data_IF_037153342518
#
_entry.id   IF_037153342518
#
_cell.length_a   1.000
_cell.length_b   1.000
_cell.length_c   1.000
_cell.angle_alpha   90.00
_cell.angle_beta   90.00
_cell.angle_gamma   90.00
#
_symmetry.space_group_name_H-M   'P 1'
#
loop_
_entity.id
_entity.type
_entity.pdbx_description
1 polymer ?
#
# COMPACT_ATOMS: atom_id res chain seq x y z
N UNK A 1 -53.47 24.48 -9.88
CA UNK A 1 -52.77 24.83 -9.97
C UNK A 1 -51.04 24.16 -9.49
N UNK A 2 -50.48 23.69 -10.34
CA UNK A 2 -49.26 23.16 -10.38
C UNK A 2 -47.96 23.97 -10.37
N UNK A 3 -47.43 24.31 -9.15
CA UNK A 3 -46.06 24.97 -8.71
C UNK A 3 -44.77 24.15 -9.42
N UNK A 4 -44.24 24.68 -10.33
CA UNK A 4 -42.97 24.41 -10.88
C UNK A 4 -41.77 24.72 -9.91
N UNK A 5 -41.23 24.20 -9.58
CA UNK A 5 -39.78 24.15 -8.89
C UNK A 5 -38.62 24.47 -10.02
N UNK A 6 -38.18 25.30 -10.87
CA UNK A 6 -37.18 25.81 -11.26
C UNK A 6 -35.81 25.93 -10.06
N UNK A 7 -35.35 24.91 -10.36
CA UNK A 7 -34.00 25.20 -9.67
C UNK A 7 -33.39 25.75 -10.55
N UNK A 8 -32.73 27.02 -10.65
CA UNK A 8 -31.78 27.91 -11.17
C UNK A 8 -30.27 27.46 -11.30
N UNK A 9 -29.54 26.09 -12.01
CA UNK A 9 -28.31 25.51 -11.44
C UNK A 9 -27.57 27.50 -11.51
N UNK A 10 -26.89 27.31 -10.53
CA UNK A 10 -26.04 28.29 -10.44
C UNK A 10 -24.59 27.98 -11.35
N UNK A 11 -24.19 28.77 -12.16
CA UNK A 11 -22.83 28.15 -13.28
C UNK A 11 -21.97 29.26 -12.28
N UNK A 12 -21.31 28.52 -11.45
CA UNK A 12 -20.32 29.22 -10.60
C UNK A 12 -18.66 29.40 -11.14
N UNK A 13 -18.68 30.59 -12.29
CA UNK A 13 -17.83 30.66 -13.00
C UNK A 13 -16.63 31.74 -12.74
N UNK A 14 -15.90 31.42 -11.72
CA UNK A 14 -15.07 32.43 -11.29
C UNK A 14 -13.19 31.83 -11.01
N UNK A 15 -12.47 32.96 -11.55
CA UNK A 15 -10.96 32.87 -11.69
C UNK A 15 -10.40 31.92 -10.14
N UNK A 16 -10.68 32.23 -9.13
CA UNK A 16 -10.58 31.54 -7.73
C UNK A 16 -10.98 30.50 -7.58
N UNK A 17 -12.15 29.98 -8.15
CA UNK A 17 -12.58 28.48 -8.68
C UNK A 17 -11.81 28.06 -9.51
N UNK A 18 -11.42 28.20 -10.51
CA UNK A 18 -10.49 27.70 -10.92
C UNK A 18 -9.13 27.34 -10.00
N UNK A 19 -8.45 28.13 -9.40
CA UNK A 19 -7.53 27.92 -8.77
C UNK A 19 -8.12 27.23 -7.62
N UNK A 20 -8.76 27.47 -6.76
CA UNK A 20 -9.14 26.01 -5.70
C UNK A 20 -9.27 24.97 -6.19
N UNK A 21 -10.02 24.49 -7.64
CA UNK A 21 -10.14 23.28 -7.97
C UNK A 21 -9.46 22.83 -8.37
N UNK A 22 -7.96 23.74 -8.80
CA UNK A 22 -6.92 23.05 -9.18
C UNK A 22 -6.17 22.71 -8.18
N UNK A 23 -6.34 23.27 -6.67
CA UNK A 23 -5.56 23.27 -5.64
C UNK A 23 -6.23 21.81 -4.91
N UNK A 24 -7.54 21.56 -5.19
CA UNK A 24 -8.02 20.42 -4.49
C UNK A 24 -8.05 19.07 -5.70
N UNK A 25 -7.66 19.47 -7.04
CA UNK A 25 -7.46 18.53 -7.91
C UNK A 25 -6.12 17.77 -7.86
N UNK A 26 -4.80 18.61 -6.97
CA UNK A 26 -3.50 18.59 -6.46
C UNK A 26 -3.34 17.82 -5.33
N UNK A 27 -4.48 18.11 -4.85
CA UNK A 27 -4.48 17.86 -3.26
C UNK A 27 -4.91 16.17 -3.02
N UNK A 28 -6.41 15.83 -4.12
CA UNK A 28 -6.94 14.62 -4.26
C UNK A 28 -6.14 13.79 -5.21
N UNK A 29 -5.05 14.23 -6.12
CA UNK A 29 -4.16 13.88 -6.86
C UNK A 29 -3.19 13.15 -5.80
N UNK A 30 -2.63 14.21 -4.36
CA UNK A 30 -1.97 13.89 -4.22
C UNK A 30 -2.40 12.41 -3.03
N UNK A 31 -3.59 12.66 -3.10
CA UNK A 31 -4.39 11.64 -2.34
C UNK A 31 -4.97 10.39 -2.91
N UNK A 32 -5.00 10.19 -4.40
CA UNK A 32 -5.17 9.10 -5.66
C UNK A 32 -3.70 8.69 -6.01
N UNK A 33 -2.86 9.47 -5.99
CA UNK A 33 -1.68 8.84 -6.58
C UNK A 33 -0.29 9.48 -5.82
N UNK A 34 -0.15 9.29 -4.91
CA UNK A 34 1.46 9.53 -3.49
C UNK A 34 2.70 9.38 -5.34
N UNK A 35 2.61 10.36 -5.76
CA UNK A 35 4.21 10.41 -6.29
C UNK A 35 5.40 9.69 -5.55
N UNK A 36 5.25 9.90 -4.17
CA UNK A 36 6.23 10.05 -3.13
C UNK A 36 5.84 8.70 -2.25
N UNK A 37 6.78 7.59 -2.01
CA UNK A 37 6.92 6.66 -0.79
C UNK A 37 7.69 6.57 0.43
N UNK A 38 7.10 6.26 1.70
CA UNK A 38 8.87 6.18 2.61
C UNK A 38 7.94 4.63 2.98
N UNK A 39 9.26 3.62 2.76
CA UNK A 39 9.57 2.27 3.47
C UNK A 39 10.36 2.28 4.46
N UNK A 40 9.81 1.26 5.64
CA UNK A 40 10.81 1.09 6.81
C UNK A 40 12.23 0.07 6.12
N UNK A 41 13.16 -0.06 6.82
CA UNK A 41 13.90 -1.05 6.52
C UNK A 41 14.53 -1.21 8.11
N UNK A 42 14.16 -2.32 8.26
CA UNK A 42 14.95 -3.04 9.64
C UNK A 42 15.60 -4.40 9.98
N UNK A 43 16.87 -4.14 9.97
CA UNK A 43 18.29 -5.31 10.34
C UNK A 43 17.45 -5.55 11.50
N UNK A 44 17.60 -7.19 11.11
CA UNK A 44 17.64 -8.34 12.13
C UNK A 44 18.87 -9.07 12.27
N UNK A 45 19.13 -9.50 13.12
CA UNK A 45 19.70 -10.53 13.36
C UNK A 45 19.71 -11.97 13.64
N UNK A 46 20.08 -12.83 13.63
CA UNK A 46 20.37 -13.97 13.97
C UNK A 46 19.46 -14.35 15.18
N UNK A 47 18.45 -15.02 16.01
CA UNK A 47 18.45 -15.17 17.17
C UNK A 47 17.32 -14.14 17.89
N UNK A 48 17.38 -12.87 17.42
CA UNK A 48 16.75 -11.87 17.86
C UNK A 48 15.19 -12.16 17.50
N UNK A 49 13.97 -12.34 18.54
CA UNK A 49 13.03 -12.20 18.70
C UNK A 49 11.99 -10.95 19.39
N UNK A 50 12.75 -10.16 19.72
CA UNK A 50 11.58 -8.81 20.08
C UNK A 50 11.79 -7.93 19.06
N UNK A 51 10.92 -6.90 18.57
CA UNK A 51 11.44 -5.63 18.49
C UNK A 51 12.29 -4.48 19.00
N UNK A 52 12.50 -4.56 20.38
CA UNK A 52 13.64 -3.54 20.96
C UNK A 52 14.77 -4.07 20.54
N UNK A 53 15.12 -5.62 20.41
CA UNK A 53 16.47 -6.24 20.01
C UNK A 53 16.36 -5.58 18.40
N UNK A 54 15.41 -5.66 17.57
CA UNK A 54 16.08 -5.42 16.37
C UNK A 54 16.22 -4.10 16.03
N UNK A 55 15.38 -3.31 16.82
CA UNK A 55 15.77 -1.58 16.92
C UNK A 55 16.89 -1.11 17.65
N UNK A 56 17.55 -1.74 18.56
CA UNK A 56 18.83 -1.87 19.13
C UNK A 56 19.95 -1.83 18.39
N UNK A 57 19.73 -2.04 16.76
CA UNK A 57 21.15 -2.97 16.50
C UNK A 57 21.55 -1.28 15.57
N UNK A 58 22.70 -1.45 16.14
CA UNK A 58 23.43 0.33 15.83
C UNK A 58 24.16 -0.28 14.44
N UNK A 59 24.97 -1.24 14.18
CA UNK A 59 25.37 -1.94 12.67
C UNK A 59 24.92 -2.94 12.01
N UNK A 60 24.49 -2.90 11.14
CA UNK A 60 24.36 -3.76 10.07
C UNK A 60 25.78 -4.49 9.52
N UNK A 61 25.42 -5.72 9.13
CA UNK A 61 26.48 -6.76 8.46
C UNK A 61 26.60 -6.37 6.96
N UNK A 62 28.04 -6.74 6.31
CA UNK A 62 28.05 -6.45 5.14
C UNK A 62 27.38 -6.88 3.74
N UNK A 63 26.44 -7.71 4.06
CA UNK A 63 25.73 -8.04 3.24
C UNK A 63 24.30 -7.02 3.43
N UNK A 64 24.05 -6.86 4.35
CA UNK A 64 22.97 -5.76 5.06
C UNK A 64 23.47 -4.49 3.96
N UNK A 65 24.67 -3.96 3.92
CA UNK A 65 24.95 -2.54 3.56
C UNK A 65 25.22 -2.69 1.88
N UNK A 66 25.56 -3.96 1.21
CA UNK A 66 25.21 -4.14 -0.13
C UNK A 66 23.22 -4.51 -0.70
N UNK A 67 22.88 -5.05 0.27
CA UNK A 67 21.45 -4.20 0.25
C UNK A 67 21.23 -3.06 -0.25
N UNK A 68 21.56 -2.20 0.84
CA UNK A 68 20.94 -1.02 0.86
C UNK A 68 21.62 -0.35 -0.11
N UNK A 69 22.67 -0.66 -0.31
CA UNK A 69 23.53 -0.06 -1.62
C UNK A 69 22.43 0.05 -2.90
N UNK A 70 21.92 -1.68 -3.04
CA UNK A 70 21.49 -2.08 -4.41
C UNK A 70 19.53 -1.76 -4.01
N UNK A 71 19.23 -0.68 -2.66
CA UNK A 71 17.51 -0.36 -2.73
C UNK A 71 17.75 1.26 -3.54
N UNK A 72 18.78 2.01 -3.36
CA UNK A 72 19.03 3.46 -3.83
C UNK A 72 20.49 4.15 -3.54
N UNK A 73 20.40 5.04 -3.98
CA UNK A 73 21.79 5.93 -3.21
C UNK A 73 21.97 6.57 -1.82
N UNK A 74 23.05 6.51 -0.76
CA UNK A 74 23.09 7.08 -0.12
C UNK A 74 23.42 8.42 -0.10
N UNK A 75 22.50 9.06 0.66
CA UNK A 75 22.22 10.88 0.55
C UNK A 75 22.42 11.49 1.84
N UNK A 76 23.34 12.65 1.73
CA UNK A 76 23.23 13.29 2.84
C UNK A 76 21.68 14.04 3.28
N UNK A 77 21.32 14.05 4.53
CA UNK A 77 19.99 14.67 4.93
C UNK A 77 20.12 16.07 5.28
N UNK A 78 21.45 16.42 5.66
CA UNK A 78 21.40 17.97 5.97
C UNK A 78 21.39 18.89 4.50
N UNK A 79 21.11 19.53 4.28
CA UNK A 79 19.97 20.52 3.27
C UNK A 79 19.41 19.93 1.89
N UNK A 80 18.98 18.17 2.06
CA UNK A 80 18.58 17.71 1.47
C UNK A 80 17.27 18.46 0.66
N UNK A 81 16.99 18.48 -0.76
CA UNK A 81 15.91 18.95 -1.29
C UNK A 81 15.15 18.66 -2.05
N UNK A 82 15.02 17.18 -1.85
CA UNK A 82 14.06 15.73 -2.46
C UNK A 82 12.70 15.49 -1.32
N UNK A 83 12.13 14.34 -2.00
CA UNK A 83 10.99 14.31 -0.53
C UNK A 83 12.17 13.60 0.65
N UNK A 84 11.76 14.33 1.80
CA UNK A 84 12.19 14.04 2.94
C UNK A 84 11.61 13.03 3.67
N UNK A 85 10.78 12.53 3.45
CA UNK A 85 9.71 10.71 4.29
C UNK A 85 9.80 11.56 5.44
N UNK A 86 9.99 12.28 6.18
CA UNK A 86 10.02 12.95 7.52
C UNK A 86 10.70 12.65 8.12
N UNK A 87 11.91 12.77 7.67
CA UNK A 87 13.30 12.93 8.45
C UNK A 87 13.82 14.36 8.01
N UNK A 88 14.49 14.68 9.71
CA UNK A 88 14.99 15.88 9.60
C UNK A 88 15.99 16.18 8.86
N UNK A 89 16.27 17.34 8.21
CA UNK A 89 17.39 17.97 6.55
C UNK A 89 17.95 19.09 7.39
N UNK A 90 17.63 19.65 8.32
CA UNK A 90 17.92 20.75 9.19
C UNK A 90 19.40 20.58 10.49
N UNK A 91 18.62 19.86 11.03
CA UNK A 91 19.64 19.67 12.42
C UNK A 91 20.05 18.49 12.92
N UNK A 92 19.96 17.12 11.53
CA UNK A 92 20.43 16.26 11.89
C UNK A 92 19.57 15.19 13.31
N UNK A 93 18.88 15.33 13.40
CA UNK A 93 17.81 14.61 14.51
C UNK A 93 17.39 13.16 14.27
N UNK A 94 17.28 12.94 13.05
CA UNK A 94 16.65 11.33 12.34
C UNK A 94 18.39 11.34 12.23
N UNK A 95 19.36 11.08 12.42
CA UNK A 95 20.39 11.22 11.49
C UNK A 95 20.79 11.91 10.69
N UNK A 96 22.03 11.70 9.62
CA UNK A 96 23.21 12.33 9.17
C UNK A 96 22.50 11.85 7.53
N UNK A 97 22.87 10.54 7.55
CA UNK A 97 22.51 10.01 6.31
C UNK A 97 21.38 8.90 5.72
N UNK A 98 20.80 8.85 4.72
CA UNK A 98 19.59 7.48 4.30
C UNK A 98 19.78 7.23 3.30
N UNK A 99 19.06 6.21 2.62
CA UNK A 99 18.84 5.71 1.50
C UNK A 99 17.68 6.26 0.58
N UNK A 100 18.17 6.68 -0.56
CA UNK A 100 16.70 7.32 -1.36
C UNK A 100 16.65 6.79 -2.81
N UNK A 101 15.82 6.35 -3.70
CA UNK A 101 15.57 6.58 -5.00
C UNK A 101 14.96 7.38 -5.70
N UNK A 102 14.80 7.70 -7.17
CA UNK A 102 13.75 7.57 -7.95
C UNK A 102 13.41 6.59 -8.96
N UNK A 103 12.26 5.82 -8.59
CA UNK A 103 12.20 4.78 -9.15
C UNK A 103 10.65 5.15 -10.10
N UNK A 104 10.69 5.10 -11.68
CA UNK A 104 9.40 5.05 -12.47
C UNK A 104 8.82 6.60 -11.70
N UNK A 105 9.22 7.45 -11.88
CA UNK A 105 9.12 9.03 -11.69
C UNK A 105 8.22 9.13 -10.04
N UNK A 106 8.48 7.85 -9.37
CA UNK A 106 8.28 7.76 -7.93
C UNK A 106 9.64 8.12 -6.85
N UNK A 107 9.33 9.10 -6.21
CA UNK A 107 10.36 9.00 -5.00
C UNK A 107 10.78 8.83 -3.98
N UNK A 108 10.94 7.38 -3.80
CA UNK A 108 11.11 6.81 -2.12
C UNK A 108 12.23 6.90 -1.63
N UNK A 109 11.82 6.81 -0.07
CA UNK A 109 12.41 7.65 1.30
C UNK A 109 12.67 6.39 2.09
N UNK A 110 13.97 5.57 2.31
CA UNK A 110 14.02 4.73 3.66
C UNK A 110 14.76 5.47 4.91
N UNK A 111 13.66 4.56 5.32
CA UNK A 111 13.81 4.83 7.23
C UNK A 111 14.68 3.63 7.67
N UNK A 112 15.93 3.78 7.61
CA UNK A 112 16.77 2.36 8.02
C UNK A 112 17.20 2.78 8.89
N UNK A 113 16.67 1.34 9.76
CA UNK A 113 17.38 1.39 11.26
C UNK A 113 18.78 1.38 11.85
N UNK A 114 19.61 1.24 11.20
CA UNK A 114 21.06 1.56 11.60
C UNK A 114 21.48 3.13 11.09
N UNK A 115 20.88 3.49 10.21
CA UNK A 115 21.44 5.42 10.14
C UNK A 115 20.27 6.31 10.85
N UNK A 116 18.99 5.86 11.45
CA UNK A 116 18.45 6.38 12.47
C UNK A 116 19.36 6.87 13.93
N UNK A 117 19.31 7.63 14.57
CA UNK A 117 19.77 7.97 15.94
C UNK A 117 19.65 6.83 16.81
N UNK A 118 20.43 6.06 17.85
CA UNK A 118 20.93 5.28 18.52
C UNK A 118 20.57 6.15 19.85
N UNK A 119 20.11 5.43 21.17
CA UNK A 119 20.03 5.86 22.50
C UNK A 119 20.27 4.63 22.90
N UNK A 120 21.25 4.79 23.97
CA UNK A 120 22.03 3.68 25.34
C UNK A 120 20.78 3.61 26.14
N UNK A 121 20.29 4.99 26.43
CA UNK A 121 19.56 5.15 27.87
C UNK A 121 17.96 5.02 27.25
N UNK A 122 17.36 4.36 25.57
CA UNK A 122 16.23 4.02 25.68
C UNK A 122 16.39 2.84 25.04
N UNK A 123 16.32 1.74 25.51
CA UNK A 123 15.69 0.37 25.47
C UNK A 123 14.39 0.47 24.43
N UNK A 124 13.63 1.10 24.43
CA UNK A 124 12.45 0.91 23.30
C UNK A 124 12.54 1.65 21.80
N UNK A 125 14.17 2.37 21.74
CA UNK A 125 14.39 3.35 20.86
C UNK A 125 13.28 4.09 19.99
N UNK A 126 12.56 4.40 21.04
CA UNK A 126 11.38 5.57 20.59
C UNK A 126 11.77 6.32 18.98
N UNK A 127 12.57 7.03 18.98
CA UNK A 127 12.55 8.32 17.92
C UNK A 127 12.86 6.83 16.32
N UNK A 128 13.29 5.37 16.89
CA UNK A 128 13.79 4.66 15.29
C UNK A 128 12.28 4.24 15.23
N UNK A 129 11.87 3.89 16.17
CA UNK A 129 10.19 3.64 16.02
C UNK A 129 9.20 4.49 15.58
N UNK A 130 9.22 5.63 15.82
CA UNK A 130 8.53 6.62 15.42
C UNK A 130 8.24 6.62 13.69
N UNK A 131 9.75 6.01 12.91
CA UNK A 131 9.66 6.62 11.92
C UNK A 131 9.01 5.40 11.14
N UNK A 132 10.37 4.79 11.40
CA UNK A 132 10.19 2.69 10.75
C UNK A 132 8.46 2.03 11.04
N UNK A 133 8.50 2.77 12.56
CA UNK A 133 6.75 1.85 13.28
C UNK A 133 5.61 2.76 12.65
N UNK A 134 5.81 3.77 11.70
CA UNK A 134 4.31 4.73 11.19
C UNK A 134 4.33 4.24 9.40
N UNK A 135 5.49 3.26 9.23
CA UNK A 135 5.15 3.09 8.23
C UNK A 135 4.69 2.39 7.72
N UNK A 136 3.82 2.09 6.46
CA UNK A 136 2.78 0.84 6.28
C UNK A 136 3.83 -0.13 5.56
N UNK A 137 4.39 -0.25 4.72
CA UNK A 137 5.17 -1.23 4.54
C UNK A 137 7.06 -1.35 5.54
N UNK A 138 7.22 -2.21 5.67
CA UNK A 138 8.72 -2.56 6.44
C UNK A 138 9.20 -3.60 5.44
N UNK A 139 10.28 -3.23 5.34
CA UNK A 139 11.76 -4.22 4.88
C UNK A 139 11.89 -5.03 6.18
N UNK A 140 12.44 -6.24 6.29
CA UNK A 140 13.21 -6.70 6.97
C UNK A 140 13.97 -7.52 6.72
N UNK A 141 15.47 -7.22 6.78
CA UNK A 141 16.99 -7.87 6.02
C UNK A 141 17.17 -8.81 7.38
N UNK A 142 16.42 -9.77 7.25
CA UNK A 142 17.19 -10.87 8.47
C UNK A 142 18.53 -11.36 7.98
N UNK A 143 19.79 -11.39 8.60
CA UNK A 143 20.63 -12.06 8.53
C UNK A 143 20.88 -13.55 9.55
N UNK A 144 21.27 -14.24 8.65
CA UNK A 144 21.27 -15.60 9.31
C UNK A 144 22.88 -16.33 9.15
N UNK A 145 23.46 -16.44 10.48
CA UNK A 145 25.07 -17.26 10.05
C UNK A 145 24.72 -19.01 10.53
N UNK A 146 24.75 -19.58 9.46
CA UNK A 146 25.02 -20.95 8.74
C UNK A 146 23.82 -21.20 8.42
N UNK A 147 23.15 -22.37 8.37
CA UNK A 147 22.40 -23.24 8.14
C UNK A 147 21.51 -23.92 8.81
N UNK A 148 20.38 -22.99 8.72
CA UNK A 148 18.84 -23.24 9.36
C UNK A 148 18.34 -24.00 10.42
N UNK A 149 18.73 -22.99 11.17
CA UNK A 149 18.15 -23.34 12.46
C UNK A 149 17.76 -22.07 13.84
N UNK A 150 17.82 -21.37 13.24
CA UNK A 150 16.71 -20.03 13.41
C UNK A 150 15.69 -19.67 13.71
N UNK A 151 14.73 -19.69 14.27
CA UNK A 151 13.21 -18.70 14.45
C UNK A 151 13.35 -17.65 12.94
N UNK A 152 12.32 -18.31 12.32
CA UNK A 152 12.20 -17.16 11.17
C UNK A 152 11.54 -15.89 11.48
N UNK A 153 11.58 -14.21 11.31
CA UNK A 153 11.12 -13.35 11.75
C UNK A 153 9.80 -13.78 11.54
N UNK A 154 8.78 -13.42 12.23
CA UNK A 154 7.14 -12.90 12.25
C UNK A 154 6.96 -11.49 12.78
N UNK A 155 5.99 -11.32 11.68
CA UNK A 155 5.11 -10.22 11.94
C UNK A 155 4.50 -9.56 13.57
N UNK A 156 4.37 -10.71 14.16
CA UNK A 156 3.59 -10.33 15.50
C UNK A 156 4.79 -9.99 16.16
N UNK A 157 6.35 -10.49 16.28
CA UNK A 157 7.46 -9.47 16.43
C UNK A 157 7.61 -8.29 16.53
N UNK A 158 7.08 -7.50 15.71
CA UNK A 158 6.73 -6.13 15.57
C UNK A 158 5.66 -5.25 16.10
N UNK A 159 5.21 -4.42 17.26
CA UNK A 159 4.09 -4.31 17.85
C UNK A 159 4.44 -2.97 16.97
N UNK A 160 3.22 -2.58 15.65
CA UNK A 160 2.75 -1.40 15.08
C UNK A 160 1.27 -1.71 14.72
N UNK A 161 0.91 -0.02 14.98
CA UNK A 161 -0.60 -0.19 14.23
C UNK A 161 -0.86 0.68 12.89
N UNK A 162 0.33 0.97 12.28
CA UNK A 162 0.42 1.23 11.01
C UNK A 162 1.31 0.57 9.84
N UNK A 163 1.62 -0.46 10.52
CA UNK A 163 2.36 -1.21 9.14
C UNK A 163 1.92 -2.82 9.30
N UNK A 164 1.65 -2.67 8.04
CA UNK A 164 0.27 -3.82 7.45
C UNK A 164 1.15 -4.65 6.53
N UNK A 165 2.51 -4.11 6.12
CA UNK A 165 2.57 -5.03 4.88
C UNK A 165 4.38 -5.39 5.57
N UNK A 166 5.02 -6.47 5.75
CA UNK A 166 6.35 -6.98 5.93
C UNK A 166 6.98 -7.51 4.91
N UNK A 167 8.11 -7.21 4.11
CA UNK A 167 8.86 -7.85 2.89
C UNK A 167 10.09 -8.36 3.68
N UNK A 168 10.18 -9.40 4.05
CA UNK A 168 11.53 -10.18 5.13
C UNK A 168 12.71 -10.66 3.69
N UNK A 169 13.76 -10.45 3.94
CA UNK A 169 14.76 -9.84 2.68
C UNK A 169 15.86 -11.13 3.44
N UNK A 170 16.14 -12.41 2.75
CA UNK A 170 17.26 -12.75 3.12
C UNK A 170 18.25 -13.05 1.88
N UNK A 171 19.62 -12.69 2.22
CA UNK A 171 20.91 -13.18 1.53
C UNK A 171 21.44 -14.32 1.90
N UNK A 172 21.50 -15.31 0.83
CA UNK A 172 21.78 -16.42 0.41
C UNK A 172 23.85 -15.81 -0.28
N UNK A 173 24.64 -15.99 0.73
CA UNK A 173 26.07 -15.98 0.13
C UNK A 173 26.66 -17.07 -0.62
N UNK A 174 26.64 -18.28 -0.44
CA UNK A 174 26.61 -18.94 -1.00
C UNK A 174 26.55 -19.30 -2.77
N UNK A 175 25.06 -18.97 -2.89
CA UNK A 175 24.58 -18.73 -4.74
C UNK A 175 24.17 -17.19 -4.66
N UNK A 176 25.12 -16.23 -4.28
CA UNK A 176 24.43 -14.92 -4.31
C UNK A 176 23.14 -14.53 -4.92
N UNK A 177 22.42 -15.23 -3.75
CA UNK A 177 20.52 -14.78 -4.39
C UNK A 177 20.11 -14.17 -3.26
N UNK A 178 19.03 -13.67 -3.44
CA UNK A 178 18.42 -13.24 -2.48
C UNK A 178 16.62 -13.66 -2.38
N UNK A 179 16.34 -14.02 -1.37
CA UNK A 179 15.02 -14.62 -1.03
C UNK A 179 14.04 -13.83 -0.74
N UNK A 180 13.05 -13.99 -1.21
CA UNK A 180 12.16 -12.88 -0.56
C UNK A 180 10.41 -13.76 0.21
N UNK A 181 10.32 -13.04 1.32
CA UNK A 181 8.70 -13.61 1.82
C UNK A 181 8.06 -12.02 2.15
N UNK A 182 6.89 -12.48 1.80
CA UNK A 182 5.56 -11.02 1.98
C UNK A 182 4.77 -11.71 3.17
N UNK A 183 4.61 -10.76 4.14
CA UNK A 183 3.21 -11.16 5.12
C UNK A 183 2.69 -9.73 5.12
N UNK A 184 1.13 -9.48 4.73
CA UNK A 184 0.38 -8.61 4.39
C UNK A 184 -0.94 -9.12 5.39
N UNK A 185 -1.32 -8.09 6.43
CA UNK A 185 -2.46 -8.14 6.88
C UNK A 185 -3.99 -8.93 5.81
N UNK A 186 -5.04 -9.47 6.98
CA UNK A 186 -6.04 -10.02 6.06
C UNK A 186 -6.91 -9.01 5.17
N UNK A 187 -6.95 -8.00 6.15
CA UNK A 187 -7.55 -6.98 5.23
C UNK A 187 -7.25 -5.95 4.03
N UNK A 188 -5.90 -6.32 3.65
CA UNK A 188 -4.90 -5.63 2.72
C UNK A 188 -5.59 -6.41 1.42
N UNK A 189 -5.73 -6.29 0.38
CA UNK A 189 -6.03 -6.67 -1.19
C UNK A 189 -5.03 -7.38 -1.36
N UNK A 190 -4.92 -8.38 -2.50
CA UNK A 190 -3.67 -8.92 -2.96
C UNK A 190 -3.18 -7.76 -4.20
N UNK A 191 -1.93 -7.96 -4.07
CA UNK A 191 -1.07 -6.67 -4.82
C UNK A 191 0.22 -7.46 -5.84
N UNK A 192 0.06 -6.66 -6.91
CA UNK A 192 1.05 -7.53 -7.74
C UNK A 192 2.62 -6.76 -7.27
N UNK A 193 3.33 -7.61 -8.19
CA UNK A 193 3.83 -8.56 -9.46
C UNK A 193 3.73 -9.63 -7.49
N UNK A 194 2.97 -11.18 -8.58
CA UNK A 194 3.15 -12.16 -7.72
C UNK A 194 4.36 -12.91 -7.46
N UNK A 195 4.52 -13.41 -6.43
CA UNK A 195 6.06 -13.86 -6.07
C UNK A 195 6.24 -15.16 -6.93
N UNK A 196 7.72 -15.08 -7.60
CA UNK A 196 8.31 -16.41 -8.10
C UNK A 196 8.06 -17.48 -7.57
N UNK A 197 8.09 -18.77 -7.91
CA UNK A 197 8.09 -20.34 -7.07
C UNK A 197 9.61 -21.06 -7.86
N UNK A 198 10.41 -20.65 -6.92
CA UNK A 198 10.82 -20.72 -5.73
C UNK A 198 10.65 -18.90 -5.35
N UNK A 199 10.79 -18.51 -4.32
CA UNK A 199 10.45 -17.04 -4.26
C UNK A 199 12.27 -16.47 -3.93
N UNK A 200 12.80 -16.81 -5.09
CA UNK A 200 14.35 -16.30 -4.98
C UNK A 200 14.67 -15.98 -6.38
N UNK A 201 15.61 -14.73 -5.90
CA UNK A 201 16.25 -14.06 -7.19
C UNK A 201 17.64 -14.07 -7.37
N UNK A 202 18.41 -14.26 -8.18
CA UNK A 202 19.53 -14.77 -8.93
C UNK A 202 20.33 -13.09 -9.30
N UNK A 203 19.58 -12.60 -10.12
CA UNK A 203 19.80 -11.13 -10.42
C UNK A 203 19.46 -10.06 -9.22
N UNK A 204 20.44 -9.52 -9.05
CA UNK A 204 20.06 -8.54 -8.40
C UNK A 204 19.17 -7.36 -8.94
N UNK A 205 19.45 -7.03 -9.89
CA UNK A 205 18.46 -5.84 -10.81
C UNK A 205 17.32 -6.10 -10.35
N UNK A 206 16.91 -7.10 -11.04
CA UNK A 206 15.74 -7.75 -11.32
C UNK A 206 15.23 -7.74 -9.98
N UNK A 207 15.51 -8.40 -8.72
CA UNK A 207 15.02 -8.19 -7.63
C UNK A 207 14.54 -7.15 -7.25
N UNK A 208 15.76 -6.34 -7.41
CA UNK A 208 15.59 -4.79 -6.92
C UNK A 208 14.09 -3.84 -7.12
N UNK A 209 13.97 -4.29 -8.90
CA UNK A 209 13.10 -3.78 -9.66
C UNK A 209 11.89 -4.20 -8.68
N UNK A 210 11.70 -5.68 -9.22
CA UNK A 210 10.74 -6.72 -8.28
C UNK A 210 10.42 -5.93 -6.86
N UNK A 211 10.90 -6.13 -5.93
CA UNK A 211 10.69 -5.44 -4.42
C UNK A 211 10.08 -4.23 -4.66
N UNK A 212 10.92 -2.98 -5.44
CA UNK A 212 10.31 -1.54 -5.33
C UNK A 212 8.88 -1.98 -5.81
N UNK A 213 8.76 -2.34 -7.08
CA UNK A 213 7.07 -2.38 -7.34
C UNK A 213 6.17 -2.97 -6.48
N UNK A 214 6.76 -3.92 -5.90
CA UNK A 214 6.10 -4.67 -4.79
C UNK A 214 5.63 -4.13 -3.50
N UNK A 215 6.54 -2.78 -3.36
CA UNK A 215 6.22 -2.57 -1.96
C UNK A 215 5.55 -1.12 -2.39
N UNK A 216 6.02 -0.43 -3.32
CA UNK A 216 4.37 0.67 -3.94
C UNK A 216 3.22 -0.24 -4.50
N UNK A 217 3.26 -0.71 -4.67
CA UNK A 217 1.68 -1.86 -5.15
C UNK A 217 0.93 -2.42 -3.19
N UNK A 218 2.00 -2.89 -2.56
CA UNK A 218 1.46 -3.02 -1.63
C UNK A 218 0.84 -1.81 -0.68
N UNK A 219 1.94 -0.85 -0.70
CA UNK A 219 1.23 0.35 0.22
C UNK A 219 0.40 1.30 -0.57
N UNK A 220 -0.02 0.78 -1.84
CA UNK A 220 -1.16 1.53 -2.38
C UNK A 220 -2.90 0.64 -1.90
N UNK A 221 -2.19 -0.69 -2.36
CA UNK A 221 -3.62 -1.48 -1.61
C UNK A 221 -3.49 -1.60 -0.10
N UNK A 222 -2.90 -1.27 0.54
CA UNK A 222 -3.22 -0.99 2.15
C UNK A 222 -4.05 0.06 2.11
N UNK A 223 -4.08 1.47 1.21
CA UNK A 223 -4.94 2.79 1.29
C UNK A 223 -5.98 2.49 1.00
N UNK A 224 -6.89 1.17 0.34
CA UNK A 224 -8.09 0.79 -0.08
C UNK A 224 -8.67 0.21 0.97
N UNK A 225 -7.57 -0.15 2.33
CA UNK A 225 -8.85 -1.07 3.00
C UNK A 225 -9.56 -0.30 3.85
N UNK A 226 -10.64 -1.01 4.34
CA UNK A 226 -11.85 0.02 5.01
C UNK A 226 -11.01 1.38 5.97
N UNK A 227 -9.94 0.71 6.93
CA UNK A 227 -9.28 1.80 7.94
C UNK A 227 -8.65 2.95 7.42
N UNK A 228 -7.84 2.37 5.90
CA UNK A 228 -7.16 4.02 5.62
C UNK A 228 -8.76 4.33 4.68
N UNK A 229 -9.26 4.23 3.59
CA UNK A 229 -10.49 4.53 2.97
C UNK A 229 -11.05 5.17 3.80
N UNK A 230 -11.95 4.98 4.83
CA UNK A 230 -12.81 5.93 5.72
C UNK A 230 -11.91 7.31 6.16
N UNK A 231 -10.77 7.06 6.74
CA UNK A 231 -9.78 7.73 7.53
C UNK A 231 -9.53 8.97 6.11
N UNK A 232 -9.15 8.67 4.85
CA UNK A 232 -9.06 9.57 3.23
C UNK A 232 -10.35 10.24 3.04
N UNK A 233 -11.59 9.31 3.31
CA UNK A 233 -12.90 10.16 2.98
C UNK A 233 -13.49 11.29 3.74
N UNK A 234 -13.03 10.80 5.46
CA UNK A 234 -13.06 12.11 6.40
C UNK A 234 -12.22 13.27 6.14
N UNK A 235 -10.96 13.34 5.67
CA UNK A 235 -10.19 13.97 5.18
C UNK A 235 -10.87 14.62 4.03
N UNK A 236 -10.83 14.17 3.08
CA UNK A 236 -11.62 14.30 1.90
C UNK A 236 -12.52 15.65 2.08
N UNK A 237 -13.84 14.77 2.65
CA UNK A 237 -14.91 15.77 2.98
C UNK A 237 -14.64 17.18 3.47
N UNK A 238 -13.62 17.00 4.42
CA UNK A 238 -13.02 17.89 5.40
C UNK A 238 -12.40 19.18 4.20
N UNK A 239 -11.95 18.56 3.72
CA UNK A 239 -10.96 19.65 2.80
C UNK A 239 -11.97 20.30 1.81
N UNK A 240 -13.09 19.47 1.25
CA UNK A 240 -14.65 19.91 0.23
C UNK A 240 -15.07 21.13 1.07
N UNK A 241 -15.64 20.77 2.41
CA UNK A 241 -16.61 21.82 3.10
C UNK A 241 -15.80 22.84 3.36
N UNK A 242 -14.06 22.81 3.94
CA UNK A 242 -13.19 23.98 4.13
C UNK A 242 -13.55 24.64 2.71
N UNK A 243 -12.67 24.31 1.42
CA UNK A 243 -13.10 24.56 0.01
C UNK A 243 -14.43 25.54 -0.03
N UNK A 244 -15.30 24.80 -0.19
CA UNK A 244 -17.02 25.60 0.15
C UNK A 244 -16.95 26.67 0.34
N UNK A 245 -16.31 26.82 1.76
CA UNK A 245 -16.73 27.84 2.84
C UNK A 245 -16.02 28.83 2.15
N UNK A 246 -14.88 28.87 1.50
CA UNK A 246 -13.87 30.17 1.40
C UNK A 246 -14.85 30.61 -0.45
N UNK A 247 -15.03 29.78 -0.60
CA UNK A 247 -15.74 29.83 -1.79
C UNK A 247 -16.67 30.76 -2.59
N UNK A 248 -18.01 30.68 -1.18
CA UNK A 248 -19.10 31.36 -0.96
C UNK A 248 -18.72 32.30 -0.36
N UNK A 249 -18.58 33.68 -0.32
CA UNK A 249 -18.28 35.02 0.05
C UNK A 249 -20.04 35.15 0.15
N UNK A 250 -20.53 35.96 0.95
CA UNK A 250 -21.73 36.29 1.12
C UNK A 250 -23.27 35.80 0.73
N UNK A 251 -23.81 35.01 1.35
CA UNK A 251 -25.58 35.10 1.97
C UNK A 251 -25.91 35.26 3.13
N UNK A 252 -25.09 34.70 4.72
CA UNK A 252 -25.67 35.13 5.58
C UNK A 252 -24.41 35.32 6.12
N UNK A 253 -24.25 36.65 6.27
CA UNK A 253 -23.20 36.68 7.45
C UNK A 253 -24.33 38.04 8.40
N UNK A 254 -24.75 37.40 9.62
CA UNK A 254 -25.27 37.12 10.61
C UNK A 254 -23.61 37.17 11.74
N UNK A 255 -23.23 38.20 11.75
CA UNK A 255 -21.92 38.78 11.95
C UNK A 255 -22.39 38.35 13.55
N UNK A 256 -22.08 36.88 14.21
CA UNK A 256 -21.96 36.57 15.40
C UNK A 256 -21.20 35.48 15.25
N UNK A 257 -20.25 35.19 15.29
CA UNK A 257 -19.31 33.81 15.31
C UNK A 257 -17.72 34.04 14.62
N UNK A 258 -17.21 34.54 14.87
CA UNK A 258 -16.13 34.94 14.49
C UNK A 258 -15.13 35.68 15.54
N UNK A 259 -14.66 34.18 16.16
CA UNK A 259 -13.60 34.75 17.75
C UNK A 259 -12.55 33.67 17.19
N UNK A 260 -11.17 34.29 16.54
CA UNK A 260 -10.46 33.36 16.65
C UNK A 260 -10.24 33.08 17.61
N UNK A 261 -9.29 31.89 18.18
CA UNK A 261 -9.05 31.52 19.02
C UNK A 261 -7.55 31.61 19.62
N UNK A 262 -7.32 32.68 18.89
CA UNK A 262 -6.15 33.35 19.50
C UNK A 262 -5.60 34.59 20.06
N UNK A 263 -7.00 35.38 20.38
CA UNK A 263 -6.67 37.13 20.73
C UNK A 263 -8.25 37.86 21.58
N UNK A 264 -7.83 36.84 23.19
CA UNK A 264 -8.51 38.13 24.02
C UNK A 264 -7.32 37.52 25.55
N UNK A 265 -6.84 38.37 25.67
CA UNK A 265 -5.91 38.40 26.75
C UNK A 265 -5.00 38.21 27.20
N UNK A 266 -4.00 39.11 28.18
CA UNK A 266 -2.41 39.14 28.44
C UNK A 266 -1.71 38.28 29.21
N UNK A 267 -0.74 37.55 29.33
CA UNK A 267 0.06 37.03 30.11
C UNK A 267 -0.68 36.97 31.68
N UNK A 268 -0.55 35.83 32.71
CA UNK A 268 -0.25 35.89 33.69
C UNK A 268 0.04 34.18 33.97
N UNK A 269 1.42 33.88 34.39
CA UNK A 269 2.06 32.88 34.28
C UNK A 269 1.78 31.60 35.27
N UNK A 270 0.71 31.97 36.16
CA UNK A 270 0.67 30.79 37.12
C UNK A 270 -0.55 30.16 37.11
N UNK A 271 -1.87 30.28 35.83
CA UNK A 271 -2.59 29.35 35.60
C UNK A 271 -2.64 28.53 34.55
N UNK A 272 -1.48 28.20 33.92
CA UNK A 272 -1.09 27.35 32.82
C UNK A 272 -1.36 25.89 32.86
N UNK A 273 -0.95 25.34 34.32
CA UNK A 273 -0.93 23.77 34.26
C UNK A 273 -1.74 23.26 34.98
N UNK A 274 -2.89 24.31 35.88
CA UNK A 274 -4.35 23.71 36.37
C UNK A 274 -4.99 23.77 35.05
N UNK A 275 -5.15 24.49 33.86
CA UNK A 275 -5.77 24.41 32.91
C UNK A 275 -5.26 23.55 31.66
N UNK A 276 -4.41 22.98 31.39
CA UNK A 276 -3.49 22.01 30.78
C UNK A 276 -4.41 20.80 31.56
N UNK A 277 -4.32 20.28 32.99
CA UNK A 277 -4.81 19.18 33.32
C UNK A 277 -6.38 19.14 32.96
N UNK A 278 -6.95 19.92 33.00
CA UNK A 278 -8.45 19.89 33.05
C UNK A 278 -8.77 19.63 31.71
N UNK A 279 -7.79 20.10 30.55
CA UNK A 279 -8.06 19.43 29.04
C UNK A 279 -7.71 18.36 28.90
N UNK A 280 -6.70 17.54 29.12
CA UNK A 280 -6.78 16.11 29.67
C UNK A 280 -7.47 15.73 30.37
N UNK A 281 -8.17 15.82 31.27
CA UNK A 281 -9.03 15.35 32.11
C UNK A 281 -10.31 14.95 31.19
N UNK A 282 -10.21 16.14 30.16
CA UNK A 282 -11.92 16.49 29.39
C UNK A 282 -11.57 15.61 27.99
N UNK A 283 -10.15 15.88 27.54
CA UNK A 283 -9.59 14.93 26.34
C UNK A 283 -10.07 13.02 26.89
N UNK A 284 -9.31 12.64 27.75
CA UNK A 284 -9.68 11.46 28.79
C UNK A 284 -10.94 11.05 28.45
N UNK A 285 -11.50 12.10 29.40
CA UNK A 285 -13.52 11.40 29.61
C UNK A 285 -14.01 11.69 27.78
N UNK A 286 -13.41 12.43 26.68
CA UNK A 286 -14.35 12.27 25.40
C UNK A 286 -13.92 11.09 25.18
N UNK A 287 -12.79 10.63 25.49
CA UNK A 287 -11.98 9.13 24.71
C UNK A 287 -12.47 8.04 25.22
N UNK A 288 -13.13 8.17 26.43
CA UNK A 288 -13.88 6.76 27.62
C UNK A 288 -15.11 6.65 26.88
N UNK A 289 -15.93 7.99 26.51
CA UNK A 289 -17.21 8.05 26.33
C UNK A 289 -17.37 7.73 24.46
N UNK A 290 -16.38 7.88 23.51
CA UNK A 290 -16.20 6.87 22.15
C UNK A 290 -16.19 5.89 22.33
N UNK A 291 -15.16 5.31 23.41
CA UNK A 291 -14.82 3.86 23.36
C UNK A 291 -15.67 3.30 24.44
N UNK A 292 -16.81 3.89 24.96
CA UNK A 292 -18.24 3.37 25.53
C UNK A 292 -19.02 2.89 24.80
N UNK A 293 -19.26 4.33 23.28
CA UNK A 293 -20.15 4.33 22.20
C UNK A 293 -19.95 2.69 21.48
N UNK A 294 -18.50 3.09 20.99
CA UNK A 294 -17.84 1.63 20.21
C UNK A 294 -18.24 0.39 20.68
N UNK A 295 -17.82 0.09 21.95
CA UNK A 295 -18.36 -1.05 22.73
C UNK A 295 -19.61 -1.70 22.55
N UNK A 296 -20.60 -0.50 22.52
CA UNK A 296 -22.23 -0.65 22.39
C UNK A 296 -22.74 -1.18 21.11
N UNK A 297 -21.80 -0.62 20.13
CA UNK A 297 -22.32 -0.72 18.51
C UNK A 297 -21.13 -2.15 18.58
N UNK A 298 -20.73 -3.14 19.40
CA UNK A 298 -19.66 -4.24 19.03
C UNK A 298 -18.47 -3.69 17.93
N UNK A 299 -18.18 -2.72 17.80
CA UNK A 299 -17.39 -2.42 16.54
C UNK A 299 -15.71 -2.13 17.48
N UNK A 300 -15.99 -2.68 18.87
CA UNK A 300 -14.34 -3.07 19.34
C UNK A 300 -14.13 -4.00 19.68
N UNK A 301 -13.06 -4.86 19.37
CA UNK A 301 -12.25 -6.22 20.20
C UNK A 301 -12.12 -5.73 21.49
N UNK A 302 -13.02 -6.34 22.40
CA UNK A 302 -12.92 -6.77 23.55
C UNK A 302 -12.70 -7.69 23.48
N UNK A 303 -11.04 -7.97 24.15
CA UNK A 303 -10.58 -9.30 25.15
C UNK A 303 -10.98 -10.40 24.73
N UNK A 304 -10.43 -11.34 23.52
CA UNK A 304 -10.68 -12.44 23.19
C UNK A 304 -10.06 -13.84 24.06
N UNK A 305 -10.42 -13.67 24.96
CA UNK A 305 -9.84 -14.87 26.12
C UNK A 305 -10.95 -15.42 26.86
N UNK A 306 -11.00 -16.48 25.96
CA UNK A 306 -12.03 -17.78 26.05
C UNK A 306 -12.85 -17.75 24.72
N UNK A 307 -12.41 -18.56 23.74
CA UNK A 307 -12.93 -19.58 23.56
C UNK A 307 -12.32 -20.52 22.62
N UNK A 308 -11.72 -21.49 22.94
CA UNK A 308 -11.27 -22.72 21.79
C UNK A 308 -11.50 -23.13 21.45
N UNK A 309 -11.38 -23.46 19.96
CA UNK A 309 -11.91 -23.75 18.55
C UNK A 309 -11.01 -22.95 17.48
N UNK A 310 -9.97 -24.45 17.47
CA UNK A 310 -8.89 -24.01 16.17
C UNK A 310 -9.11 -22.84 15.52
N UNK A 311 -8.35 -21.35 15.28
CA UNK A 311 -8.68 -20.47 14.62
C UNK A 311 -7.48 -20.92 13.87
N UNK A 312 -7.26 -21.13 12.39
CA UNK A 312 -6.14 -20.64 11.46
C UNK A 312 -5.39 -19.27 11.78
N UNK A 313 -4.51 -18.80 11.52
CA UNK A 313 -3.99 -17.10 11.91
C UNK A 313 -3.70 -16.48 10.83
N UNK A 314 -4.50 -15.46 10.87
CA UNK A 314 -4.42 -14.57 10.04
C UNK A 314 -3.69 -14.31 8.54
N UNK A 315 -2.72 -14.96 8.93
CA UNK A 315 -1.52 -14.70 8.25
C UNK A 315 -0.76 -16.10 7.76
N UNK A 316 -1.56 -17.29 7.66
CA UNK A 316 -1.70 -18.59 7.72
C UNK A 316 -1.81 -18.51 6.08
N UNK A 317 -1.50 -19.33 4.79
CA UNK A 317 -1.36 -19.11 3.73
C UNK A 317 -2.14 -20.24 3.61
N UNK A 318 -3.22 -19.77 2.88
CA UNK A 318 -4.42 -20.01 2.03
C UNK A 318 -4.01 -20.60 0.89
N UNK A 319 -4.08 -22.02 1.03
CA UNK A 319 -3.58 -22.87 -0.43
C UNK A 319 -5.16 -22.44 -1.28
N UNK A 320 -5.19 -21.87 -2.21
CA UNK A 320 -6.86 -21.60 -3.26
C UNK A 320 -6.88 -23.02 -3.96
N UNK A 321 -5.96 -23.83 -4.35
CA UNK A 321 -5.86 -25.14 -4.54
C UNK A 321 -4.56 -25.94 -4.30
N UNK A 322 -4.84 -27.32 -3.80
CA UNK A 322 -3.86 -28.47 -3.03
C UNK A 322 -3.29 -28.90 -4.28
N UNK A 323 -4.22 -29.13 -5.62
CA UNK A 323 -3.74 -29.93 -6.72
C UNK A 323 -3.80 -29.09 -7.69
N UNK A 324 -3.43 -28.31 -8.60
CA UNK A 324 -4.24 -27.62 -9.85
C UNK A 324 -2.89 -28.54 -10.58
N UNK A 325 -3.45 -29.22 -11.74
CA UNK A 325 -2.77 -30.18 -12.84
C UNK A 325 -2.00 -29.39 -14.01
N UNK A 326 -2.12 -27.81 -13.78
CA UNK A 326 -1.51 -27.10 -14.93
C UNK A 326 -0.57 -26.26 -14.53
N UNK A 327 0.55 -26.05 -15.41
CA UNK A 327 1.96 -25.05 -15.26
C UNK A 327 1.03 -23.70 -15.30
N UNK A 328 1.66 -22.60 -14.11
CA UNK A 328 0.78 -21.17 -14.53
C UNK A 328 1.68 -20.61 -14.59
N UNK A 329 0.96 -19.53 -16.12
CA UNK A 329 1.74 -18.44 -16.38
C UNK A 329 1.63 -17.57 -15.17
N UNK A 330 0.76 -16.57 -15.57
CA UNK A 330 0.30 -15.52 -14.57
C UNK A 330 -1.24 -15.75 -14.15
N UNK A 331 -1.45 -15.38 -12.95
CA UNK A 331 -3.03 -15.19 -12.17
C UNK A 331 -3.18 -13.73 -11.63
N UNK A 332 -4.37 -13.23 -11.31
CA UNK A 332 -4.69 -11.68 -10.74
C UNK A 332 -5.93 -12.76 -10.14
N UNK A 333 -6.76 -11.77 -8.77
CA UNK A 333 -7.47 -11.84 -8.13
C UNK A 333 -9.13 -11.34 -8.77
N UNK A 334 -10.17 -11.99 -8.88
CA UNK A 334 -11.12 -11.73 -9.11
C UNK A 334 -12.55 -11.29 -8.11
N UNK A 335 -12.79 -10.80 -7.13
CA UNK A 335 -13.20 -11.11 -5.96
C UNK A 335 -12.58 -11.51 -4.97
N UNK A 336 -13.70 -12.73 -4.73
CA UNK A 336 -12.56 -14.44 -4.41
C UNK A 336 -12.79 -15.23 -5.14
N UNK A 337 -12.22 -14.79 -6.32
CA UNK A 337 -12.15 -16.41 -7.16
C UNK A 337 -10.39 -15.47 -7.94
N UNK A 338 -9.97 -16.60 -8.18
CA UNK A 338 -8.34 -16.50 -8.68
C UNK A 338 -8.77 -16.69 -10.12
N UNK A 339 -7.85 -15.79 -11.17
CA UNK A 339 -8.29 -16.42 -12.90
C UNK A 339 -6.69 -16.69 -12.68
N UNK A 340 -6.52 -17.56 -13.61
CA UNK A 340 -5.16 -18.54 -13.62
C UNK A 340 -4.42 -18.71 -15.34
N UNK A 341 -3.35 -18.44 -15.56
CA UNK A 341 -3.45 -18.65 -17.03
C UNK A 341 -2.38 -20.07 -16.92
N UNK A 342 -2.93 -20.47 -17.76
CA UNK A 342 -2.17 -22.11 -18.06
C UNK A 342 -1.60 -22.01 -19.59
N UNK A 343 -0.59 -22.99 -19.55
CA UNK A 343 0.19 -23.04 -21.00
C UNK A 343 -0.67 -23.77 -21.55
N UNK A 344 -1.68 -24.68 -21.28
CA UNK A 344 -2.26 -25.67 -21.59
C UNK A 344 -3.86 -26.05 -21.64
N UNK A 345 -4.44 -25.10 -20.71
CA UNK A 345 -5.50 -24.86 -20.67
C UNK A 345 -6.09 -23.65 -21.14
N UNK A 346 -5.33 -22.94 -21.25
CA UNK A 346 -6.09 -21.31 -21.28
C UNK A 346 -5.89 -21.18 -19.89
N UNK A 347 -6.99 -19.82 -19.92
CA UNK A 347 -7.50 -19.53 -18.58
C UNK A 347 -8.80 -20.16 -17.94
N UNK A 348 -8.18 -19.84 -16.78
CA UNK A 348 -8.87 -21.30 -16.07
C UNK A 348 -9.67 -20.11 -14.19
N UNK A 349 -10.80 -20.18 -14.27
CA UNK A 349 -11.12 -19.59 -12.47
C UNK A 349 -11.15 -20.21 -11.23
N UNK A 350 -10.61 -20.43 -10.29
CA UNK A 350 -10.51 -21.23 -8.93
C UNK A 350 -11.14 -20.57 -8.45
N UNK A 351 -12.44 -21.10 -7.44
CA UNK A 351 -13.11 -20.31 -6.57
C UNK A 351 -12.65 -20.92 -5.38
N UNK A 352 -12.59 -19.91 -4.15
CA UNK A 352 -12.22 -19.88 -2.81
C UNK A 352 -12.95 -21.47 -1.95
N UNK A 353 -13.99 -22.07 -2.27
CA UNK A 353 -14.58 -23.21 -2.09
C UNK A 353 -14.35 -23.81 -2.61
N UNK A 354 -13.07 -24.98 -2.07
CA UNK A 354 -12.25 -25.62 -2.58
C UNK A 354 -13.18 -27.05 -2.64
N UNK A 355 -14.49 -26.99 -3.13
CA UNK A 355 -15.38 -28.04 -3.42
C UNK A 355 -15.68 -28.08 -4.63
N UNK A 356 -15.34 -26.97 -5.50
CA UNK A 356 -15.60 -27.11 -6.91
C UNK A 356 -14.27 -26.98 -7.69
N UNK A 357 -14.50 -27.87 -9.08
CA UNK A 357 -13.22 -27.75 -9.59
C UNK A 357 -13.04 -26.54 -10.94
N UNK A 358 -12.01 -26.45 -10.59
CA UNK A 358 -11.48 -25.11 -11.84
C UNK A 358 -12.78 -24.65 -12.94
N UNK A 359 -12.99 -23.74 -13.34
CA UNK A 359 -14.19 -23.23 -14.44
C UNK A 359 -13.11 -22.48 -15.40
N UNK A 360 -13.36 -22.98 -16.77
CA UNK A 360 -12.70 -22.51 -18.14
C UNK A 360 -13.62 -21.34 -18.32
N UNK A 361 -12.33 -20.13 -18.46
CA UNK A 361 -13.14 -19.20 -19.18
C UNK A 361 -12.96 -18.60 -20.07
N UNK A 362 -11.74 -18.95 -20.61
CA UNK A 362 -11.11 -18.95 -21.84
C UNK A 362 -10.23 -20.24 -22.54
N UNK A 363 -10.29 -20.38 -23.59
CA UNK A 363 -9.99 -21.74 -24.22
C UNK A 363 -8.16 -22.14 -24.24
N UNK A 364 -7.74 -22.76 -24.73
CA UNK A 364 -6.39 -22.91 -24.98
C UNK A 364 -5.99 -21.86 -26.27
N UNK A 365 -6.95 -21.42 -26.93
CA UNK A 365 -6.52 -20.85 -28.06
C UNK A 365 -5.87 -19.43 -27.90
N UNK A 366 -6.38 -19.07 -26.62
CA UNK A 366 -6.53 -18.04 -26.11
C UNK A 366 -4.95 -18.52 -25.04
N UNK A 367 -4.10 -18.09 -25.51
CA UNK A 367 -2.20 -17.62 -25.35
C UNK A 367 -2.19 -16.70 -24.58
N UNK A 368 -2.73 -16.41 -23.03
CA UNK A 368 -2.32 -15.26 -22.43
C UNK A 368 -1.37 -15.33 -21.66
N UNK A 369 -0.17 -14.47 -21.63
CA UNK A 369 0.99 -14.30 -21.11
C UNK A 369 0.94 -12.82 -19.84
N UNK A 370 0.14 -12.02 -20.38
CA UNK A 370 0.15 -11.44 -18.76
C UNK A 370 -1.46 -10.82 -18.97
N UNK A 371 -1.50 -10.77 -17.38
CA UNK A 371 -3.39 -10.34 -16.96
C UNK A 371 -3.15 -9.36 -16.09
N UNK A 372 -4.32 -8.89 -16.57
CA UNK A 372 -4.64 -7.65 -15.08
C UNK A 372 -6.09 -7.60 -14.92
N UNK A 373 -6.60 -7.64 -13.67
CA UNK A 373 -8.23 -7.44 -13.16
C UNK A 373 -7.86 -6.32 -12.83
N UNK A 374 -8.56 -5.38 -13.27
CA UNK A 374 -9.30 -3.82 -12.49
C UNK A 374 -10.82 -3.46 -12.12
N UNK A 375 -11.12 -4.54 -11.06
CA UNK A 375 -12.47 -4.22 -10.81
C UNK A 375 -13.34 -3.18 -10.26
N UNK A 376 -12.39 -2.01 -9.92
CA UNK A 376 -13.29 -1.09 -10.45
C UNK A 376 -13.51 -0.12 -11.09
N UNK A 377 -13.41 -0.73 -12.55
CA UNK A 377 -13.35 -0.32 -13.63
C UNK A 377 -14.31 -1.29 -14.47
N UNK A 378 -14.83 -2.34 -14.12
CA UNK A 378 -15.07 -3.61 -14.33
C UNK A 378 -13.99 -4.11 -15.89
N UNK A 379 -13.31 -4.10 -15.50
CA UNK A 379 -12.04 -4.33 -17.02
C UNK A 379 -11.10 -5.49 -16.43
N UNK A 380 -10.91 -6.76 -17.19
CA UNK A 380 -10.08 -7.96 -17.82
C UNK A 380 -8.88 -6.75 -18.89
N UNK A 381 -7.98 -6.98 -18.34
CA UNK A 381 -6.93 -6.97 -19.86
C UNK A 381 -5.71 -7.96 -19.84
N UNK A 382 -5.63 -8.52 -20.71
CA UNK A 382 -5.32 -10.10 -21.30
C UNK A 382 -4.10 -9.62 -22.54
N UNK A 383 -2.90 -10.08 -22.41
CA UNK A 383 -1.61 -9.75 -23.36
C UNK A 383 -1.71 -11.04 -23.95
N UNK A 384 -1.64 -11.36 -25.36
CA UNK A 384 -1.36 -12.45 -26.06
C UNK A 384 -0.21 -12.19 -27.08
N UNK A 385 0.74 -12.98 -27.00
CA UNK A 385 1.60 -12.69 -27.81
C UNK A 385 1.60 -14.01 -29.07
N UNK A 386 1.95 -13.43 -30.16
CA UNK A 386 2.22 -14.09 -31.81
C UNK A 386 3.90 -13.82 -32.20
N UNK A 387 4.85 -14.29 -31.75
CA UNK A 387 5.59 -14.48 -31.83
C UNK A 387 6.44 -13.15 -31.44
N UNK A 388 6.78 -11.49 -32.26
CA UNK A 388 7.28 -10.31 -31.94
C UNK A 388 6.23 -9.62 -32.15
N UNK A 389 4.95 -9.62 -31.96
CA UNK A 389 3.63 -9.20 -31.64
C UNK A 389 3.24 -9.03 -30.21
N UNK A 390 3.32 -8.24 -30.00
CA UNK A 390 2.34 -8.36 -28.03
C UNK A 390 0.73 -7.59 -28.77
N UNK A 391 -0.34 -8.21 -28.32
CA UNK A 391 -1.78 -7.91 -28.69
C UNK A 391 -2.76 -8.34 -27.59
N UNK A 392 -3.40 -6.77 -27.07
CA UNK A 392 -4.16 -6.53 -25.95
C UNK A 392 -5.44 -6.89 -26.48
N UNK A 393 -5.89 -7.17 -25.09
CA UNK A 393 -7.50 -7.75 -25.28
C UNK A 393 -7.96 -6.66 -23.87
N UNK A 394 -9.26 -6.60 -24.03
CA UNK A 394 -10.01 -5.65 -23.35
C UNK A 394 -11.61 -6.11 -22.69
N UNK A 395 -11.59 -7.01 -21.66
CA UNK A 395 -13.03 -7.66 -21.56
C UNK A 395 -13.51 -6.96 -20.60
N UNK A 396 -15.38 -6.39 -20.12
CA UNK A 396 -16.29 -6.23 -19.26
C UNK A 396 -15.57 -7.68 -18.32
N UNK A 397 -15.85 -6.99 -17.12
CA UNK A 397 -15.97 -8.50 -15.95
C UNK A 397 -16.80 -8.61 -15.44
N UNK A 398 -18.26 -8.28 -15.65
CA UNK A 398 -19.69 -8.45 -15.96
C UNK A 398 -20.07 -9.23 -16.97
N UNK A 399 -19.64 -9.07 -18.39
CA UNK A 399 -19.92 -9.51 -19.17
C UNK A 399 -19.23 -10.82 -19.31
N UNK A 400 -17.93 -11.35 -18.60
CA UNK A 400 -17.44 -12.84 -18.29
C UNK A 400 -18.39 -13.33 -17.26
N UNK A 401 -18.46 -12.40 -16.29
CA UNK A 401 -19.42 -13.27 -15.00
C UNK A 401 -20.58 -14.28 -15.20
N UNK A 402 -21.79 -12.79 -16.07
CA UNK A 402 -23.01 -13.01 -17.11
C UNK A 402 -22.78 -14.66 -17.75
N UNK A 403 -21.52 -14.47 -18.18
CA UNK A 403 -21.51 -15.66 -19.11
C UNK A 403 -21.10 -16.87 -18.51
N UNK A 404 -20.26 -17.10 -17.20
CA UNK A 404 -19.77 -18.13 -16.84
C UNK A 404 -21.36 -18.54 -16.01
N UNK A 405 -22.19 -17.51 -15.60
CA UNK A 405 -23.61 -17.71 -14.49
C UNK A 405 -24.66 -18.32 -15.89
N UNK A 406 -24.60 -17.91 -16.73
CA UNK A 406 -25.68 -18.65 -18.19
C UNK A 406 -24.66 -20.17 -18.82
N UNK A 407 -23.96 -20.49 -18.41
CA UNK A 407 -22.87 -21.90 -18.88
C UNK A 407 -22.60 -21.32 -20.07
N UNK A 408 -22.62 -19.96 -20.69
CA UNK A 408 -22.16 -19.92 -22.19
C UNK A 408 -21.17 -20.81 -22.62
N UNK A 409 -20.99 -21.06 -23.92
CA UNK A 409 -19.52 -21.91 -24.54
C UNK A 409 -18.52 -21.29 -23.69
N UNK A 410 -17.50 -21.84 -23.38
CA UNK A 410 -16.09 -21.34 -23.21
C UNK A 410 -15.72 -20.48 -24.44
N UNK A 411 -15.45 -19.35 -24.32
CA UNK A 411 -14.59 -18.32 -25.02
C UNK A 411 -13.24 -18.67 -25.73
N UNK A 412 -13.09 -18.56 -26.92
CA UNK A 412 -12.16 -18.48 -28.06
C UNK A 412 -11.88 -17.71 -28.40
N UNK A 413 -10.19 -17.42 -28.82
CA UNK A 413 -9.64 -16.66 -29.42
C UNK A 413 -10.45 -15.99 -30.55
N UNK A 414 -11.27 -16.99 -31.27
CA UNK A 414 -11.99 -16.38 -32.16
C UNK A 414 -13.31 -15.43 -31.56
N UNK A 415 -13.73 -16.00 -30.66
CA UNK A 415 -15.03 -15.03 -30.37
C UNK A 415 -14.56 -13.35 -29.72
N UNK A 416 -13.50 -13.50 -28.82
CA UNK A 416 -12.85 -12.52 -28.52
C UNK A 416 -12.37 -11.66 -29.63
N UNK A 417 -12.22 -11.73 -30.76
CA UNK A 417 -11.96 -10.71 -31.87
C UNK A 417 -12.21 -9.11 -31.72
N UNK A 418 -13.46 -8.89 -31.38
CA UNK A 418 -13.95 -7.53 -31.03
C UNK A 418 -13.58 -7.11 -29.55
N UNK A 419 -12.81 -7.79 -28.77
CA UNK A 419 -12.16 -7.46 -27.54
C UNK A 419 -10.47 -7.12 -28.13
N UNK A 420 -10.28 -7.29 -28.93
CA UNK A 420 -8.93 -6.66 -29.26
C UNK A 420 -8.88 -5.17 -29.68
N UNK A 421 -8.04 -4.43 -29.07
CA UNK A 421 -7.60 -3.25 -29.46
C UNK A 421 -6.89 -2.99 -30.31
N UNK A 422 -7.23 -2.29 -31.43
CA UNK A 422 -6.79 -1.74 -32.80
C UNK A 422 -5.27 -1.21 -32.48
N UNK A 423 -4.17 -1.58 -33.22
CA UNK A 423 -3.01 -0.72 -33.29
C UNK A 423 -3.37 0.45 -33.76
N UNK A 424 -2.81 1.17 -32.65
CA UNK A 424 -3.05 2.75 -33.29
C UNK A 424 -1.83 3.10 -33.71
N UNK A 425 -2.41 3.45 -35.09
CA UNK A 425 -1.24 3.84 -35.87
C UNK A 425 -0.58 5.70 -35.68
N UNK A 426 0.71 5.43 -35.15
CA UNK A 426 0.65 6.97 -34.56
C UNK A 426 0.73 6.84 -32.80
N UNK A 427 2.38 6.32 -32.39
CA UNK A 427 3.43 7.08 -31.98
C UNK A 427 4.62 6.26 -32.32
N UNK A 428 5.84 6.67 -32.80
CA UNK A 428 6.97 6.04 -32.65
C UNK A 428 7.11 6.87 -30.99
N UNK A 429 7.01 6.19 -30.02
CA UNK A 429 8.23 6.49 -29.00
C UNK A 429 9.36 6.18 -29.14
N UNK A 430 10.11 6.75 -29.78
CA UNK A 430 11.40 7.28 -30.06
C UNK A 430 12.44 5.79 -28.69
N UNK A 431 13.07 5.56 -28.95
CA UNK A 431 14.60 4.67 -28.38
C UNK A 431 15.31 6.35 -28.44
N UNK A 432 15.04 6.92 -27.39
CA UNK A 432 16.43 7.87 -26.89
C UNK A 432 17.19 6.60 -26.14
N UNK A 433 18.51 5.95 -26.94
CA UNK A 433 19.33 5.99 -26.28
C UNK A 433 20.41 7.12 -26.12
N UNK A 434 20.90 7.23 -25.05
CA UNK A 434 21.66 8.43 -24.79
C UNK A 434 23.39 7.23 -24.16
N UNK A 435 24.12 7.23 -24.91
CA UNK A 435 25.75 7.19 -24.72
C UNK A 435 26.37 7.91 -23.68
#
# INVERSE_FOLDING_TARGET
>A
SKTYIVERGKEVVGPLIKQGTFLMKTQISHLEGSVNFKFGVLYAKDGQLTDDEMFSNETGSESFDKFLNLLGDTISLQGWAGYRGGLDTKNDTTGMNSIYTVYQGHELMFHVSTMLPYSKENKQQVERKRHIGNDIVTIVFQFQEGEDTSPSFKPSMIRSHFTHIFALVRYNSQNDSYRLKLFSEESVPLFGPPLPSPPVFTDHQEFRDFLLVKLINGEKATLETPTFAQKRQRTLDMLIRSLYQDLIPDLHKNMLNRRSFSDVLPESPKSARKKEEARQAEFVRIGQALKLKTIVRGDAPTSLVTTGLCRKEPWESQSFCSTFSYETVCADSWGQSLLVATEAAGVMMIDDAQVLPPVQVFDKTMVVKQMHVLEPQDLLITRTDKGKDARLYVFRLSMLKRGLEERQLVRTKCDSRENKLEKTKGTHTRRHTHS
#
